data_IF_062278465782
#
_entry.id   IF_062278465782
#
_cell.length_a   1.000
_cell.length_b   1.000
_cell.length_c   1.000
_cell.angle_alpha   90.00
_cell.angle_beta   90.00
_cell.angle_gamma   90.00
#
_symmetry.space_group_name_H-M   'P 1'
#
loop_
_entity.id
_entity.type
_entity.pdbx_description
1 polymer ?
#
# COMPACT_ATOMS: atom_id res chain seq x y z
N UNK A 1 -0.66 0.12 -0.08
CA UNK A 1 -1.28 1.45 -0.22
C UNK A 1 -0.43 2.48 0.19
N UNK A 2 -0.94 3.42 0.09
CA UNK A 2 -0.06 4.76 0.77
C UNK A 2 -0.84 6.01 0.42
N UNK A 3 -0.83 7.32 0.67
CA UNK A 3 -0.65 8.67 0.54
C UNK A 3 -0.50 8.89 -0.51
N UNK A 4 0.96 8.80 -1.23
CA UNK A 4 1.40 9.34 -2.63
C UNK A 4 2.35 8.25 -2.80
N UNK A 5 2.52 7.70 -4.49
CA UNK A 5 4.17 6.99 -4.57
C UNK A 5 3.77 8.15 -5.99
N UNK A 6 5.27 8.58 -5.96
CA UNK A 6 5.51 9.71 -6.69
C UNK A 6 6.77 9.28 -7.18
N UNK A 7 7.48 10.61 -7.97
CA UNK A 7 8.91 10.41 -8.52
C UNK A 7 9.60 9.21 -8.69
N UNK A 8 10.91 8.97 -8.32
CA UNK A 8 11.68 8.18 -8.67
C UNK A 8 10.98 6.28 -7.83
N UNK A 9 10.47 6.84 -7.13
CA UNK A 9 9.48 5.42 -6.07
C UNK A 9 8.84 4.60 -7.39
N UNK A 10 7.79 5.71 -7.75
CA UNK A 10 6.72 4.97 -9.03
C UNK A 10 7.71 4.85 -10.51
N UNK A 11 8.49 5.73 -10.62
CA UNK A 11 9.18 4.80 -11.87
C UNK A 11 10.27 3.66 -11.99
N UNK A 12 10.41 3.18 -10.36
CA UNK A 12 11.32 2.27 -10.00
C UNK A 12 10.19 0.97 -10.46
N UNK A 13 8.97 1.45 -9.48
CA UNK A 13 8.03 0.39 -9.58
C UNK A 13 7.44 0.06 -10.81
N UNK A 14 7.16 1.04 -11.74
CA UNK A 14 6.58 1.02 -13.11
C UNK A 14 7.56 0.07 -13.86
N UNK A 15 9.26 0.08 -14.22
CA UNK A 15 9.79 -0.81 -14.23
C UNK A 15 10.32 -1.83 -13.93
N UNK A 16 10.25 -2.31 -12.82
CA UNK A 16 10.74 -3.52 -12.39
C UNK A 16 8.46 -4.34 -13.26
N UNK A 17 7.80 -3.87 -12.96
CA UNK A 17 6.39 -4.53 -13.45
C UNK A 17 6.92 -4.39 -15.06
N UNK A 18 6.95 -3.59 -15.86
CA UNK A 18 7.19 -4.16 -17.18
C UNK A 18 8.78 -4.77 -17.36
N UNK A 19 9.20 -5.14 -16.55
CA UNK A 19 10.30 -6.16 -16.93
C UNK A 19 9.93 -7.49 -16.56
N UNK A 20 9.21 -7.72 -15.70
CA UNK A 20 7.79 -8.72 -15.50
C UNK A 20 8.60 -9.24 -14.20
N UNK A 21 9.99 -8.21 -13.49
CA UNK A 21 10.47 -8.47 -12.17
C UNK A 21 9.86 -8.89 -11.02
N UNK A 22 8.50 -7.91 -10.68
CA UNK A 22 7.99 -7.78 -9.80
C UNK A 22 6.52 -7.54 -10.00
N UNK A 23 5.81 -8.76 -10.00
CA UNK A 23 3.63 -8.47 -10.03
C UNK A 23 3.97 -7.57 -8.72
N UNK A 24 3.44 -6.38 -9.03
CA UNK A 24 3.14 -5.07 -8.52
C UNK A 24 2.17 -3.98 -8.70
N UNK A 25 1.29 -3.44 -7.55
CA UNK A 25 0.65 -2.55 -7.96
C UNK A 25 1.08 -1.18 -6.80
N UNK A 26 0.18 -0.26 -7.32
CA UNK A 26 -0.15 0.82 -6.14
C UNK A 26 -1.24 2.12 -6.52
N UNK A 27 -1.67 1.67 -4.86
CA UNK A 27 -2.90 2.63 -4.99
C UNK A 27 -3.17 3.76 -4.14
N UNK A 28 -3.37 5.17 -4.09
CA UNK A 28 -4.02 5.59 -3.09
C UNK A 28 -4.99 5.57 -2.13
N UNK A 29 -4.30 5.74 -0.72
CA UNK A 29 -5.35 5.20 0.05
C UNK A 29 -6.44 6.16 0.08
N UNK A 30 -7.84 5.67 0.36
CA UNK A 30 -8.71 6.43 0.51
C UNK A 30 -9.31 7.23 1.44
N UNK A 31 -10.33 8.57 1.58
CA UNK A 31 -10.16 9.62 2.22
C UNK A 31 -8.58 10.36 2.53
N UNK A 32 -8.77 11.35 3.35
CA UNK A 32 -7.52 11.66 3.93
C UNK A 32 -7.86 12.43 5.92
N UNK A 33 -6.63 12.17 6.26
CA UNK A 33 -6.48 12.76 7.76
C UNK A 33 -7.30 11.52 8.66
N UNK A 34 -7.71 11.81 9.61
CA UNK A 34 -8.26 10.45 10.47
C UNK A 34 -8.88 9.53 9.55
N UNK A 35 -9.97 9.87 9.03
CA UNK A 35 -10.58 8.76 8.04
C UNK A 35 -9.76 8.23 6.84
N UNK A 36 -8.79 8.68 6.49
CA UNK A 36 -7.76 7.61 5.87
C UNK A 36 -6.74 6.65 7.00
N UNK A 37 -6.65 6.76 8.19
CA UNK A 37 -6.13 6.07 8.90
C UNK A 37 -6.85 5.15 9.23
N UNK A 38 -8.11 5.83 9.92
CA UNK A 38 -9.06 4.73 10.01
C UNK A 38 -9.20 3.36 9.19
N UNK A 39 -9.83 3.97 7.74
CA UNK A 39 -9.69 2.94 6.65
C UNK A 39 -8.50 2.11 6.76
N UNK A 40 -7.48 2.42 6.50
CA UNK A 40 -6.08 1.73 6.35
C UNK A 40 -5.97 0.57 7.13
N UNK A 41 -6.47 1.10 8.59
CA UNK A 41 -6.12 0.20 9.77
C UNK A 41 -7.32 -0.85 9.45
N UNK A 42 -8.65 -0.18 8.76
CA UNK A 42 -9.44 -1.55 8.60
C UNK A 42 -8.79 -2.70 7.74
N UNK A 43 -8.18 -2.04 6.87
CA UNK A 43 -7.61 -2.95 5.62
C UNK A 43 -6.34 -3.42 6.06
N UNK A 44 -5.74 -3.48 6.75
CA UNK A 44 -4.47 -3.90 7.67
C UNK A 44 -5.04 -5.06 8.50
N UNK A 45 -6.48 -4.86 9.25
CA UNK A 45 -7.09 -5.93 10.16
C UNK A 45 -7.61 -7.23 8.95
N UNK A 46 -8.20 -6.76 8.15
CA UNK A 46 -8.51 -7.47 7.26
C UNK A 46 -7.99 -8.76 5.99
N UNK A 47 -6.36 -7.79 6.04
CA UNK A 47 -5.49 -8.61 5.55
C UNK A 47 -4.29 -9.86 6.77
N UNK A 48 -4.65 -9.37 7.72
CA UNK A 48 -3.27 -9.61 8.45
C UNK A 48 -1.83 -9.46 8.33
N UNK A 49 -2.43 -7.94 8.13
CA UNK A 49 -0.88 -7.25 7.67
C UNK A 49 -0.96 -5.51 9.12
N UNK A 50 0.15 -5.24 9.04
CA UNK A 50 0.02 -3.96 9.59
C UNK A 50 0.49 -2.58 8.89
N UNK A 51 -0.40 -1.52 9.65
CA UNK A 51 0.09 -0.27 8.91
C UNK A 51 1.30 0.55 9.72
N UNK A 52 2.22 1.04 8.95
CA UNK A 52 3.54 1.89 8.31
C UNK A 52 3.23 2.83 8.61
N UNK A 53 3.52 3.56 9.39
CA UNK A 53 3.52 5.23 10.13
C UNK A 53 4.54 5.39 10.25
N UNK A 54 5.00 7.14 9.66
CA UNK A 54 6.04 7.82 10.17
C UNK A 54 5.74 8.52 11.69
N UNK A 55 4.16 8.83 12.20
CA UNK A 55 4.15 8.99 13.72
C UNK A 55 3.77 7.94 14.59
N UNK A 56 3.34 6.64 14.33
CA UNK A 56 2.91 5.71 15.52
C UNK A 56 4.06 4.11 14.56
N UNK A 57 4.45 3.99 14.55
CA UNK A 57 5.45 2.41 14.40
C UNK A 57 6.60 3.03 13.89
N UNK A 58 7.12 1.09 13.00
CA UNK A 58 7.88 0.88 12.88
C UNK A 58 8.05 1.38 11.42
N UNK A 59 9.56 2.23 10.85
CA UNK A 59 9.69 2.93 9.23
C UNK A 59 9.67 2.30 8.17
N UNK A 60 9.03 2.57 7.32
CA UNK A 60 9.58 2.06 6.15
C UNK A 60 10.70 1.18 5.86
N UNK A 61 11.98 1.84 5.95
CA UNK A 61 12.81 0.90 5.82
C UNK A 61 13.05 -0.08 6.63
N UNK A 62 12.16 -0.52 7.84
CA UNK A 62 12.10 -1.30 8.81
C UNK A 62 11.30 -2.16 8.23
N UNK A 63 10.66 -2.68 7.84
CA UNK A 63 9.15 -3.39 7.45
C UNK A 63 10.07 -4.60 6.97
N UNK A 64 9.63 -5.86 7.58
CA UNK A 64 9.88 -7.03 7.47
C UNK A 64 8.37 -7.80 6.36
N UNK A 65 8.51 -8.92 6.44
CA UNK A 65 8.02 -9.49 5.50
C UNK A 65 6.17 -10.75 6.53
N UNK A 66 6.24 -10.33 7.66
CA UNK A 66 5.42 -10.17 9.19
C UNK A 66 4.66 -9.07 8.62
N UNK A 67 5.25 -8.04 8.15
CA UNK A 67 4.18 -6.75 8.42
C UNK A 67 2.91 -6.54 7.36
N UNK A 68 3.21 -7.51 6.44
CA UNK A 68 2.72 -7.93 4.90
C UNK A 68 1.19 -8.20 5.27
N UNK A 69 -0.02 -7.69 4.78
CA UNK A 69 -0.87 -8.80 4.94
C UNK A 69 -1.31 -9.12 3.38
N UNK A 70 -1.93 -10.40 3.61
CA UNK A 70 -2.19 -11.14 2.58
C UNK A 70 -3.40 -11.19 2.25
N UNK A 71 -3.73 -11.14 1.09
CA UNK A 71 -5.05 -11.59 0.15
C UNK A 71 -5.16 -12.23 -0.86
N UNK A 72 -6.22 -13.28 -1.12
CA UNK A 72 -6.65 -14.60 -2.03
C UNK A 72 -6.58 -13.70 -2.94
N UNK A 73 -7.05 -12.53 -3.81
CA UNK A 73 -7.00 -11.85 -4.97
C UNK A 73 -6.82 -9.91 -4.83
N UNK A 74 -6.38 -9.92 -5.85
CA UNK A 74 -6.63 -8.04 -5.25
C UNK A 74 -6.59 -7.90 -6.97
N UNK A 75 -7.81 -7.18 -6.96
CA UNK A 75 -7.85 -6.27 -8.37
C UNK A 75 -8.11 -4.86 -8.08
N UNK A 76 -8.01 -4.11 -9.36
CA UNK A 76 -7.63 -2.80 -9.32
C UNK A 76 -8.07 -2.06 -10.59
N UNK A 77 -9.16 -0.98 -11.16
CA UNK A 77 -9.46 -0.28 -11.92
C UNK A 77 -9.33 1.03 -11.80
N UNK A 78 -9.05 1.67 -13.12
CA UNK A 78 -8.97 3.20 -12.88
C UNK A 78 -9.97 4.00 -12.12
N UNK A 79 -11.21 3.90 -11.62
CA UNK A 79 -11.88 4.17 -10.46
C UNK A 79 -12.44 2.94 -9.98
N UNK A 80 -12.57 2.98 -8.79
CA UNK A 80 -13.48 2.30 -7.93
C UNK A 80 -14.48 3.52 -7.11
N UNK A 81 -15.08 3.66 -7.53
CA UNK A 81 -16.67 4.36 -7.07
C UNK A 81 -16.79 4.24 -5.91
N UNK A 82 -16.44 4.13 -4.41
CA UNK A 82 -17.28 4.27 -3.28
C UNK A 82 -17.53 5.14 -2.83
#
# INVERSE_FOLDING_TARGET
MGEDVEGEALATLVVNKLRGVLNILAVKAPGFGDPRKAMLEDMAILTGGQVISEEVGPKLDSVTLEDLGTARRVESTKMILL
#
